data_IF_381850906692
#
_entry.id   IF_381850906692
#
_cell.length_a   1.000
_cell.length_b   1.000
_cell.length_c   1.000
_cell.angle_alpha   90.00
_cell.angle_beta   90.00
_cell.angle_gamma   90.00
#
_symmetry.space_group_name_H-M   'P 1'
#
loop_
_entity.id
_entity.type
_entity.pdbx_description
1 polymer ?
#
# COMPACT_ATOMS: atom_id res chain seq x y z
N UNK A 1 1.45 -33.04 -6.88
CA UNK A 1 0.57 -32.58 -7.42
C UNK A 1 0.59 -30.73 -7.59
N UNK A 2 1.16 -30.20 -9.01
CA UNK A 2 1.23 -29.11 -9.26
C UNK A 2 -0.25 -28.51 -9.34
N UNK A 3 -0.16 -27.27 -8.81
CA UNK A 3 -1.17 -26.32 -9.19
C UNK A 3 -0.83 -24.81 -9.69
N UNK A 4 -2.18 -24.66 -10.65
CA UNK A 4 -1.64 -23.29 -11.15
C UNK A 4 -1.51 -21.70 -10.28
N UNK A 5 -1.09 -20.46 -10.97
CA UNK A 5 -1.10 -19.45 -10.09
C UNK A 5 -2.57 -19.30 -10.07
N UNK A 6 -3.57 -19.49 -10.84
CA UNK A 6 -4.76 -18.96 -10.88
C UNK A 6 -5.24 -19.93 -9.62
N UNK A 7 -5.14 -21.22 -9.51
CA UNK A 7 -5.59 -21.88 -8.90
C UNK A 7 -5.49 -21.35 -7.27
N UNK A 8 -3.79 -21.47 -7.44
CA UNK A 8 -3.61 -20.84 -5.88
C UNK A 8 -4.10 -19.37 -5.37
N UNK A 9 -4.10 -18.19 -6.58
CA UNK A 9 -5.42 -17.13 -6.57
C UNK A 9 -6.74 -17.64 -5.77
N UNK A 10 -7.10 -18.49 -6.18
CA UNK A 10 -8.80 -19.30 -5.72
C UNK A 10 -8.19 -19.80 -4.57
N UNK A 11 -7.50 -20.15 -4.09
CA UNK A 11 -7.15 -21.20 -3.03
C UNK A 11 -7.10 -19.74 -1.80
N UNK A 12 -6.35 -18.68 -1.94
CA UNK A 12 -6.31 -17.56 -1.42
C UNK A 12 -7.77 -16.29 -1.06
N UNK A 13 -7.91 -16.56 -2.30
CA UNK A 13 -9.55 -16.00 -2.62
C UNK A 13 -10.57 -16.13 -1.87
N UNK A 14 -10.87 -17.61 -1.84
CA UNK A 14 -11.99 -18.24 -0.83
C UNK A 14 -11.53 -18.20 0.55
N UNK A 15 -10.34 -18.18 1.03
CA UNK A 15 -10.10 -17.89 2.46
C UNK A 15 -9.93 -16.60 2.57
N UNK A 16 -9.88 -15.92 2.02
CA UNK A 16 -9.54 -14.44 2.21
C UNK A 16 -8.06 -14.23 2.50
N UNK A 17 -7.19 -15.00 2.36
CA UNK A 17 -5.70 -14.93 2.66
C UNK A 17 -5.23 -13.98 1.79
N UNK A 18 -4.08 -13.44 2.63
CA UNK A 18 -3.42 -12.19 1.96
C UNK A 18 -1.65 -12.21 2.89
N UNK A 19 -0.68 -11.94 2.27
CA UNK A 19 0.72 -11.81 2.59
C UNK A 19 0.09 -11.32 4.60
N UNK A 20 0.01 -10.03 4.51
CA UNK A 20 -1.10 -8.98 5.65
C UNK A 20 -1.77 -9.95 6.17
N UNK A 21 -2.46 -10.67 5.67
CA UNK A 21 -3.27 -11.37 6.57
C UNK A 21 -3.41 -13.05 6.14
N UNK A 22 -3.01 -14.08 7.70
CA UNK A 22 -2.53 -15.07 7.33
C UNK A 22 -4.00 -16.36 8.07
N UNK A 23 -4.53 -15.45 8.51
CA UNK A 23 -5.77 -16.07 9.52
C UNK A 23 -6.65 -15.81 8.51
N UNK A 24 -7.39 -17.19 8.08
CA UNK A 24 -8.54 -17.32 7.46
C UNK A 24 -9.73 -16.48 8.15
N UNK A 25 -10.44 -15.63 7.16
CA UNK A 25 -12.05 -15.30 7.88
C UNK A 25 -12.80 -15.35 6.74
N UNK A 26 -12.98 -16.38 5.82
CA UNK A 26 -13.86 -17.03 5.61
C UNK A 26 -13.40 -18.46 4.68
N UNK A 27 -14.31 -18.59 4.26
CA UNK A 27 -14.04 -19.85 3.35
C UNK A 27 -15.18 -20.60 2.31
N UNK A 28 -15.51 -19.49 1.30
CA UNK A 28 -16.52 -19.97 0.62
C UNK A 28 -16.41 -19.53 -0.73
N UNK A 29 -16.89 -19.93 -2.10
CA UNK A 29 -16.95 -19.82 -3.13
C UNK A 29 -18.06 -19.71 -3.99
N UNK A 30 -18.69 -19.08 -4.56
CA UNK A 30 -20.00 -19.16 -5.22
C UNK A 30 -19.33 -19.36 -7.01
N UNK A 31 -19.71 -20.27 -7.75
CA UNK A 31 -19.78 -19.78 -9.00
C UNK A 31 -21.11 -20.88 -9.79
N UNK A 32 -21.58 -19.84 -10.52
CA UNK A 32 -22.96 -20.32 -11.12
C UNK A 32 -22.28 -20.67 -12.72
N UNK A 33 -23.66 -21.27 -13.22
CA UNK A 33 -23.26 -21.95 -14.58
C UNK A 33 -22.25 -20.75 -15.90
N UNK A 34 -21.29 -21.49 -16.25
CA UNK A 34 -20.60 -20.04 -17.08
C UNK A 34 -19.19 -19.46 -16.29
N UNK A 35 -19.40 -19.77 -15.28
CA UNK A 35 -18.46 -18.82 -14.44
C UNK A 35 -16.67 -19.21 -15.38
N UNK A 36 -16.15 -18.30 -15.28
CA UNK A 36 -14.48 -18.36 -16.21
C UNK A 36 -13.72 -19.27 -14.70
N UNK A 37 -13.62 -19.33 -13.86
CA UNK A 37 -12.91 -20.02 -13.06
C UNK A 37 -13.81 -21.86 -12.62
N UNK A 38 -14.42 -21.90 -13.13
CA UNK A 38 -15.32 -23.18 -12.77
C UNK A 38 -14.18 -24.63 -13.29
N UNK A 39 -13.87 -24.49 -14.39
CA UNK A 39 -12.50 -25.61 -14.56
C UNK A 39 -11.33 -25.88 -13.61
N UNK A 40 -10.95 -24.45 -13.09
CA UNK A 40 -10.14 -24.50 -11.89
C UNK A 40 -10.44 -24.67 -10.42
N UNK A 41 -11.97 -24.66 -10.28
CA UNK A 41 -12.28 -24.72 -8.84
C UNK A 41 -13.13 -26.50 -8.88
N UNK A 42 -13.34 -27.06 -10.05
CA UNK A 42 -13.52 -28.46 -10.50
C UNK A 42 -12.07 -29.61 -10.49
N UNK A 43 -11.17 -28.98 -10.85
CA UNK A 43 -9.56 -29.18 -10.96
C UNK A 43 -9.11 -29.39 -9.25
N UNK A 44 -9.09 -28.08 -8.68
CA UNK A 44 -8.86 -28.38 -6.87
C UNK A 44 -9.94 -29.23 -6.32
N UNK A 45 -10.99 -29.08 -6.30
CA UNK A 45 -11.86 -30.47 -5.99
C UNK A 45 -11.59 -31.60 -6.54
N UNK A 46 -10.76 -32.29 -7.71
CA UNK A 46 -10.15 -33.38 -8.04
C UNK A 46 -8.97 -33.80 -7.44
N UNK A 47 -8.36 -32.76 -7.09
CA UNK A 47 -7.20 -32.45 -6.11
C UNK A 47 -7.66 -32.62 -4.21
N UNK A 48 -8.28 -33.01 -4.20
CA UNK A 48 -8.79 -32.90 -2.97
C UNK A 48 -8.64 -31.55 -2.17
N UNK A 49 -8.37 -30.69 -2.35
CA UNK A 49 -8.28 -28.71 -1.83
C UNK A 49 -8.84 -28.26 -1.99
N UNK A 50 -10.16 -29.05 -2.76
CA UNK A 50 -11.62 -28.01 -2.51
C UNK A 50 -12.97 -28.75 -2.48
N UNK A 51 -13.98 -29.12 -1.88
CA UNK A 51 -14.67 -29.94 -1.90
C UNK A 51 -16.10 -28.77 -2.43
N UNK A 52 -17.08 -29.38 -2.84
CA UNK A 52 -18.83 -28.68 -3.04
C UNK A 52 -19.50 -29.15 -1.94
N UNK A 53 -19.99 -27.81 -0.76
CA UNK A 53 -20.37 -27.60 0.28
C UNK A 53 -22.11 -27.50 -0.44
N UNK A 54 -23.13 -27.36 0.33
CA UNK A 54 -24.20 -27.22 0.03
C UNK A 54 -24.75 -26.15 -0.33
N UNK A 55 -25.23 -25.20 -1.23
CA UNK A 55 -25.73 -24.43 -2.02
C UNK A 55 -26.70 -23.73 -1.18
N UNK A 56 -26.53 -22.67 -0.24
CA UNK A 56 -27.79 -22.04 0.47
C UNK A 56 -28.82 -21.51 -0.24
N UNK A 57 -29.80 -21.65 0.61
CA UNK A 57 -31.32 -21.37 -0.29
C UNK A 57 -31.66 -20.20 -0.69
N UNK A 58 -30.41 -19.08 -0.74
CA UNK A 58 -30.69 -17.66 -1.11
C UNK A 58 -29.96 -17.64 -3.33
N UNK A 59 -29.13 -18.93 -2.89
CA UNK A 59 -28.12 -18.97 -4.12
C UNK A 59 -29.47 -19.59 -5.62
N UNK A 60 -28.76 -19.40 -6.31
CA UNK A 60 -29.05 -20.37 -7.62
C UNK A 60 -29.10 -21.78 -7.49
N UNK A 61 -30.55 -22.55 -7.92
CA UNK A 61 -30.30 -23.82 -7.65
C UNK A 61 -28.85 -24.20 -8.56
N UNK A 62 -28.82 -24.17 -9.35
CA UNK A 62 -27.73 -24.02 -10.27
C UNK A 62 -26.14 -23.90 -9.85
N UNK A 63 -25.70 -22.57 -8.76
CA UNK A 63 -24.91 -22.23 -8.27
C UNK A 63 -24.28 -23.24 -7.68
N UNK A 64 -22.55 -23.40 -7.45
CA UNK A 64 -21.87 -24.08 -6.45
C UNK A 64 -21.19 -23.69 -5.94
N UNK A 65 -21.31 -24.21 -4.57
CA UNK A 65 -20.47 -23.48 -3.58
C UNK A 65 -19.12 -23.92 -2.90
N UNK A 66 -18.03 -23.96 -3.40
CA UNK A 66 -16.84 -24.33 -2.76
C UNK A 66 -16.53 -24.17 -1.50
N UNK A 67 -15.56 -24.83 -0.81
CA UNK A 67 -15.05 -24.80 0.22
C UNK A 67 -13.67 -25.26 0.19
N UNK A 68 -12.71 -24.43 0.75
CA UNK A 68 -11.38 -24.90 0.67
C UNK A 68 -11.39 -26.19 2.18
N UNK A 69 -10.62 -27.26 0.84
CA UNK A 69 -10.56 -28.40 2.94
C UNK A 69 -8.93 -28.08 3.93
N UNK A 70 -8.53 -28.52 4.68
CA UNK A 70 -7.55 -28.38 5.35
C UNK A 70 -6.09 -28.78 4.78
N UNK A 71 -6.33 -29.85 3.86
CA UNK A 71 -5.41 -29.96 2.86
C UNK A 71 -4.83 -28.47 1.78
N UNK A 72 -5.97 -27.72 0.99
CA UNK A 72 -5.93 -26.80 0.61
C UNK A 72 -5.80 -25.28 1.35
N UNK A 73 -6.01 -25.32 2.67
CA UNK A 73 -5.31 -24.23 3.42
C UNK A 73 -4.10 -24.16 4.07
N UNK A 74 -3.63 -25.73 4.57
CA UNK A 74 -2.27 -25.99 4.75
C UNK A 74 -1.45 -25.07 2.95
N UNK A 75 -1.76 -25.95 2.04
CA UNK A 75 -0.81 -25.61 0.98
C UNK A 75 -0.89 -24.01 0.94
N UNK A 76 -2.24 -23.50 0.79
CA UNK A 76 -2.62 -21.79 0.25
C UNK A 76 -1.84 -21.19 1.21
N UNK A 77 -1.73 -21.55 2.58
CA UNK A 77 -0.71 -20.91 3.68
C UNK A 77 0.86 -21.39 3.06
N UNK A 78 1.10 -22.45 3.01
CA UNK A 78 2.24 -22.47 2.83
C UNK A 78 3.27 -22.26 1.19
N UNK A 79 2.67 -21.53 0.36
CA UNK A 79 2.78 -20.97 -0.67
C UNK A 79 2.32 -19.27 -0.53
N UNK A 80 1.77 -19.01 0.51
CA UNK A 80 1.92 -17.53 0.44
C UNK A 80 3.02 -16.51 0.90
N UNK A 81 3.27 -15.89 -0.45
CA UNK A 81 4.09 -15.16 0.18
C UNK A 81 4.34 -14.28 1.21
N UNK A 82 5.65 -13.89 2.00
CA UNK A 82 6.48 -13.25 3.28
C UNK A 82 5.19 -11.86 3.01
N UNK A 83 5.18 -11.70 4.19
CA UNK A 83 4.39 -10.17 4.33
C UNK A 83 5.54 -9.27 3.85
N UNK A 84 4.81 -8.18 2.99
CA UNK A 84 5.56 -6.79 2.49
C UNK A 84 6.30 -6.60 3.96
N UNK A 85 7.47 -5.96 3.56
CA UNK A 85 7.58 -4.91 4.60
C UNK A 85 6.79 -3.89 4.66
N UNK A 86 6.92 -2.71 6.05
CA UNK A 86 5.68 -2.02 6.02
C UNK A 86 6.84 -0.67 5.16
N UNK A 87 5.78 0.13 4.51
CA UNK A 87 6.89 1.05 4.47
C UNK A 87 7.37 2.28 5.30
N UNK A 88 8.17 3.34 5.39
CA UNK A 88 7.98 4.34 6.34
C UNK A 88 6.54 5.23 6.95
N UNK A 89 5.94 5.27 5.32
CA UNK A 89 4.40 5.74 5.64
C UNK A 89 3.56 5.07 6.52
N UNK A 90 3.67 3.85 6.13
CA UNK A 90 2.76 2.70 6.78
C UNK A 90 3.17 2.56 8.13
N UNK A 91 4.31 3.05 8.49
CA UNK A 91 4.86 3.05 10.19
C UNK A 91 4.91 4.24 10.68
N UNK A 92 4.89 5.46 9.84
CA UNK A 92 4.34 6.62 10.09
C UNK A 92 2.86 7.16 10.83
N UNK A 93 2.01 6.26 10.02
CA UNK A 93 0.21 6.06 10.33
C UNK A 93 0.03 5.35 11.36
N UNK A 94 0.85 4.36 11.75
CA UNK A 94 1.00 3.17 13.00
C UNK A 94 1.53 3.74 14.07
N UNK A 95 2.16 4.68 14.03
CA UNK A 95 2.97 4.91 15.28
C UNK A 95 2.35 6.52 16.33
N UNK A 96 1.09 6.79 15.87
CA UNK A 96 0.54 7.65 16.52
C UNK A 96 0.85 8.90 17.16
N UNK A 97 2.32 9.33 16.45
CA UNK A 97 3.17 10.35 16.43
C UNK A 97 2.66 11.59 17.32
N UNK A 98 1.52 12.09 16.18
CA UNK A 98 0.92 13.71 16.46
C UNK A 98 1.74 14.29 15.22
N UNK A 99 2.82 13.79 14.88
CA UNK A 99 3.70 14.64 13.96
C UNK A 99 3.39 14.74 12.61
N UNK A 100 3.97 15.38 11.70
CA UNK A 100 3.80 15.59 9.99
C UNK A 100 4.58 14.42 9.71
N UNK A 101 4.42 14.00 8.44
CA UNK A 101 5.30 13.10 7.72
C UNK A 101 6.62 13.30 7.71
N UNK A 102 6.92 14.40 7.39
CA UNK A 102 8.45 15.14 7.40
C UNK A 102 9.05 14.93 8.35
N UNK A 103 8.60 15.47 9.83
CA UNK A 103 9.10 14.94 10.67
C UNK A 103 9.18 13.76 11.26
N UNK A 104 8.37 13.05 11.14
CA UNK A 104 8.18 11.33 11.56
C UNK A 104 10.06 11.01 10.38
N UNK A 105 10.36 11.41 9.47
CA UNK A 105 11.26 11.01 8.98
C UNK A 105 12.34 11.83 9.22
N UNK A 106 12.76 12.57 9.85
CA UNK A 106 13.54 13.45 10.36
C UNK A 106 13.81 14.30 9.60
N UNK A 107 13.11 15.16 8.04
CA UNK A 107 13.42 15.65 7.28
C UNK A 107 13.24 17.16 7.87
N UNK A 108 14.14 17.77 7.74
CA UNK A 108 14.37 19.26 7.97
C UNK A 108 13.84 19.94 6.61
N UNK A 109 12.49 20.27 6.76
CA UNK A 109 11.80 20.79 5.26
C UNK A 109 12.02 22.21 5.58
N UNK A 110 12.30 22.61 4.14
CA UNK A 110 12.42 24.18 3.28
C UNK A 110 11.15 24.91 3.62
N UNK A 111 10.50 26.08 3.96
CA UNK A 111 9.46 27.06 4.03
C UNK A 111 9.67 28.01 2.94
N UNK A 112 8.61 28.71 2.25
CA UNK A 112 8.75 29.75 1.51
C UNK A 112 8.20 30.77 2.66
N UNK A 113 8.98 31.98 2.62
CA UNK A 113 9.15 33.10 2.73
C UNK A 113 8.52 33.46 1.31
N UNK A 114 7.39 34.75 1.87
CA UNK A 114 6.67 35.46 1.57
C UNK A 114 6.64 37.19 1.43
N UNK A 115 7.38 38.09 0.84
CA UNK A 115 7.31 39.53 1.18
C UNK A 115 6.50 40.37 -0.29
N UNK A 116 5.89 40.94 0.29
CA UNK A 116 5.06 42.39 -0.50
C UNK A 116 5.74 43.23 -0.55
N UNK A 117 6.26 44.15 -1.84
CA UNK A 117 6.65 45.34 -2.16
C UNK A 117 5.95 46.42 -3.29
N UNK A 118 5.51 47.30 -2.92
CA UNK A 118 4.46 47.99 -3.64
C UNK A 118 3.34 46.96 -4.25
N UNK A 119 2.54 46.07 -3.90
CA UNK A 119 1.60 45.01 -4.20
C UNK A 119 1.81 44.29 -5.46
N UNK A 120 3.31 43.63 -5.42
CA UNK A 120 4.44 43.10 -5.94
C UNK A 120 4.80 41.84 -4.88
N UNK A 121 4.64 40.49 -5.27
CA UNK A 121 4.87 39.51 -3.77
C UNK A 121 6.26 38.60 -4.79
N UNK A 122 7.13 38.80 -4.00
CA UNK A 122 8.21 37.85 -4.04
C UNK A 122 8.10 36.89 -3.04
N UNK A 123 8.89 35.50 -3.44
CA UNK A 123 9.08 34.76 -2.94
C UNK A 123 10.70 34.01 -2.63
N UNK A 124 10.70 33.13 -1.41
CA UNK A 124 12.21 32.86 -1.06
C UNK A 124 11.95 31.45 -0.60
N UNK A 125 12.63 30.60 -1.13
CA UNK A 125 12.82 29.35 0.34
C UNK A 125 14.23 29.34 0.79
N UNK A 126 13.46 28.92 2.08
CA UNK A 126 14.63 28.95 3.21
C UNK A 126 14.36 27.69 3.92
N UNK A 127 15.36 26.97 4.70
CA UNK A 127 15.47 25.94 5.71
C UNK A 127 15.55 26.25 7.17
N UNK A 128 15.39 26.02 7.70
CA UNK A 128 15.91 26.67 9.53
C UNK A 128 16.84 25.61 9.83
N UNK A 129 17.51 25.65 10.54
CA UNK A 129 18.73 24.85 11.38
C UNK A 129 18.01 24.26 13.11
N UNK A 130 17.40 25.13 13.04
CA UNK A 130 16.88 25.04 14.81
C UNK A 130 15.80 26.41 14.68
N UNK A 131 15.02 26.23 16.07
CA UNK A 131 14.22 27.13 16.66
C UNK A 131 14.55 28.42 16.70
N UNK A 132 16.43 28.10 17.26
CA UNK A 132 17.22 29.07 17.94
C UNK A 132 18.04 28.74 16.98
N UNK A 133 18.53 28.68 16.24
CA UNK A 133 19.99 28.37 15.38
C UNK A 133 19.86 29.39 14.34
N UNK A 134 18.61 29.83 13.99
CA UNK A 134 18.62 30.85 12.93
C UNK A 134 18.55 29.82 11.69
N UNK A 135 18.82 30.68 10.30
CA UNK A 135 18.66 29.77 9.32
C UNK A 135 19.86 29.29 8.92
N UNK A 136 19.78 27.86 8.15
CA UNK A 136 20.79 26.95 7.64
C UNK A 136 21.21 27.46 6.23
N UNK A 137 20.10 27.35 5.37
CA UNK A 137 20.00 27.92 3.95
C UNK A 137 19.00 28.35 4.09
N UNK A 138 19.24 29.72 2.73
CA UNK A 138 18.34 30.42 1.77
C UNK A 138 18.65 30.41 0.62
N UNK A 139 17.88 30.62 -0.54
CA UNK A 139 17.77 31.68 -1.35
C UNK A 139 17.61 32.50 -1.81
N UNK A 140 18.00 32.99 -3.09
CA UNK A 140 17.25 34.61 -3.19
C UNK A 140 15.87 34.49 -3.61
N UNK A 141 15.79 36.02 -3.23
CA UNK A 141 14.12 36.67 -3.75
C UNK A 141 13.52 36.07 -5.27
N UNK A 142 12.77 35.50 -5.19
CA UNK A 142 12.44 35.80 -6.93
C UNK A 142 10.62 35.83 -7.27
N UNK A 143 10.58 36.33 -7.95
CA UNK A 143 8.96 37.03 -8.72
C UNK A 143 8.38 35.76 -8.63
N UNK A 144 8.76 34.18 -8.76
CA UNK A 144 7.88 33.24 -8.74
C UNK A 144 8.71 32.05 -7.54
N UNK A 145 7.29 31.24 -7.48
CA UNK A 145 7.67 30.19 -6.37
C UNK A 145 9.20 29.34 -6.92
N UNK A 146 8.51 28.95 -8.79
CA UNK A 146 9.58 28.13 -9.24
C UNK A 146 10.66 28.81 -9.10
N UNK A 147 11.39 29.71 -9.24
CA UNK A 147 12.13 30.63 -9.38
C UNK A 147 13.29 30.36 -7.84
N UNK A 148 12.42 30.92 -6.86
CA UNK A 148 12.57 30.56 -5.53
C UNK A 148 13.51 29.29 -5.00
N UNK A 149 12.66 28.15 -5.80
CA UNK A 149 12.71 26.85 -5.45
C UNK A 149 14.50 26.79 -5.93
N UNK A 150 14.51 27.02 -7.31
CA UNK A 150 15.82 26.83 -8.08
C UNK A 150 17.34 27.62 -7.22
N UNK A 151 16.53 28.62 -7.04
CA UNK A 151 17.62 29.54 -6.12
C UNK A 151 17.99 28.80 -5.22
N UNK A 152 17.00 28.57 -4.26
CA UNK A 152 17.49 27.41 -2.79
C UNK A 152 18.06 25.95 -3.36
N UNK A 153 18.01 25.14 -4.24
CA UNK A 153 18.67 24.29 -4.94
C UNK A 153 20.25 24.48 -5.04
N UNK A 154 20.22 25.52 -5.59
CA UNK A 154 21.43 26.01 -6.13
C UNK A 154 22.71 26.30 -4.49
N UNK A 155 21.36 26.86 -3.55
CA UNK A 155 22.52 27.36 -2.28
C UNK A 155 22.23 26.18 -1.02
N UNK A 156 21.93 25.42 -1.42
CA UNK A 156 21.75 23.89 -0.90
C UNK A 156 22.75 23.20 -1.16
N UNK A 157 23.26 23.05 -2.76
CA UNK A 157 24.20 22.56 -3.06
C UNK A 157 25.42 23.44 -2.88
N UNK A 158 25.57 24.74 -3.14
CA UNK A 158 26.53 25.34 -2.47
C UNK A 158 27.07 24.89 -0.91
N UNK A 159 25.99 24.59 -0.09
CA UNK A 159 26.17 24.65 1.19
C UNK A 159 26.98 23.17 1.73
N UNK A 160 26.74 22.35 0.67
CA UNK A 160 27.39 20.91 1.18
C UNK A 160 28.77 20.36 0.71
N UNK A 161 29.10 21.70 -0.33
CA UNK A 161 30.92 21.56 -0.92
C UNK A 161 32.07 22.09 0.66
#
# INVERSE_FOLDING_TARGET
>A
MNITDQQLHLLHHTLGLRPDQREPYRNHFVAGPGHDDMPDLEELERFELMKRGRTPAFCNQADVVFHVTDAGRRLALRLLPPAPKRTRYEEYLDADTGLDFHEFLGINKPEYETRSNLGRYEYRMRRWRGWYDGIDVQGEWARTKKEAKASYKQALQRSKA
#
